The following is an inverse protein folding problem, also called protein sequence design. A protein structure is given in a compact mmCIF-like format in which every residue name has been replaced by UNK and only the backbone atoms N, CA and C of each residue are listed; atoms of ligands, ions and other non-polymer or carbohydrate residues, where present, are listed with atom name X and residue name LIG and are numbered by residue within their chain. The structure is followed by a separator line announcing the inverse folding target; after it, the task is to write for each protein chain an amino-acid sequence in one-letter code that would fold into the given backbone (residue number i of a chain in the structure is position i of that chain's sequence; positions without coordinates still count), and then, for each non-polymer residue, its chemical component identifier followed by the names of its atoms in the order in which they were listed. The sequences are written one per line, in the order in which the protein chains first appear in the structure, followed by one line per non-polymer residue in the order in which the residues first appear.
data_IF_094068205675
#
_entry.id   IF_094068205675
#
_cell.length_a   1.000
_cell.length_b   1.000
_cell.length_c   1.000
_cell.angle_alpha   90.00
_cell.angle_beta   90.00
_cell.angle_gamma   90.00
#
_symmetry.space_group_name_H-M   'P 1'
#
loop_
_entity.id
_entity.type
_entity.pdbx_description
1 polymer ?
#
# COMPACT_ATOMS: atom_id res chain seq x y z
N UNK A 1 49.15 40.82 -25.32
CA UNK A 1 48.33 40.36 -25.64
C UNK A 1 48.33 38.21 -25.27
N UNK A 2 49.20 37.64 -25.56
CA UNK A 2 49.49 36.58 -25.05
C UNK A 2 49.60 35.52 -23.90
N UNK A 3 50.31 36.78 -23.10
CA UNK A 3 50.01 36.77 -21.89
C UNK A 3 48.62 36.90 -20.96
N UNK A 4 47.89 37.60 -21.56
CA UNK A 4 46.48 37.94 -20.62
C UNK A 4 45.74 36.56 -21.51
N UNK A 5 45.99 36.11 -22.29
CA UNK A 5 45.16 35.46 -23.10
C UNK A 5 45.31 33.68 -22.16
N UNK A 6 46.81 34.02 -22.28
CA UNK A 6 46.88 32.38 -21.29
C UNK A 6 46.78 32.73 -20.26
N UNK A 7 46.55 33.76 -19.16
CA UNK A 7 45.98 33.96 -17.99
C UNK A 7 44.46 33.39 -17.80
N UNK A 8 43.45 33.62 -19.05
CA UNK A 8 41.54 33.15 -19.30
C UNK A 8 41.87 31.88 -19.77
N UNK A 9 43.11 31.76 -20.26
CA UNK A 9 43.07 29.89 -21.12
C UNK A 9 43.23 29.34 -19.44
N UNK A 10 43.47 29.78 -18.36
CA UNK A 10 43.95 28.84 -17.03
C UNK A 10 42.76 29.36 -16.24
N UNK A 11 41.99 30.57 -15.87
CA UNK A 11 41.00 30.82 -15.79
C UNK A 11 39.97 29.81 -15.85
N UNK A 12 39.43 29.69 -17.46
CA UNK A 12 38.58 28.77 -18.32
C UNK A 12 38.92 27.39 -17.82
N UNK A 13 40.13 27.02 -17.75
CA UNK A 13 39.90 25.29 -17.43
C UNK A 13 39.84 25.01 -15.36
N UNK A 14 40.40 26.24 -14.55
CA UNK A 14 39.68 26.10 -13.34
C UNK A 14 38.28 26.07 -13.44
N UNK A 15 37.69 26.82 -14.16
CA UNK A 15 36.36 27.09 -14.29
C UNK A 15 35.51 25.60 -14.70
N UNK A 16 35.94 25.01 -15.83
CA UNK A 16 35.43 23.96 -16.24
C UNK A 16 35.76 22.97 -15.13
N UNK A 17 36.88 22.52 -15.21
CA UNK A 17 37.18 21.42 -13.68
C UNK A 17 35.90 21.83 -12.52
N UNK A 18 36.25 22.93 -12.16
CA UNK A 18 34.55 23.19 -11.27
C UNK A 18 33.29 22.65 -11.56
N UNK A 19 33.13 23.29 -12.74
CA UNK A 19 31.69 22.98 -13.44
C UNK A 19 31.59 21.56 -13.33
N UNK A 20 32.50 20.80 -13.71
CA UNK A 20 32.52 19.01 -13.78
C UNK A 20 31.97 18.88 -12.51
N UNK A 21 33.01 19.12 -11.28
CA UNK A 21 33.01 18.46 -9.70
C UNK A 21 31.48 19.09 -9.48
N UNK A 22 30.93 20.32 -10.51
CA UNK A 22 29.25 20.59 -9.49
C UNK A 22 28.43 19.51 -10.04
N UNK A 23 28.87 19.39 -11.40
CA UNK A 23 27.76 18.21 -12.07
C UNK A 23 28.13 17.17 -11.22
N UNK A 24 29.02 16.42 -10.80
CA UNK A 24 29.34 15.36 -10.14
C UNK A 24 28.85 15.00 -8.91
N UNK A 25 28.59 16.29 -8.27
CA UNK A 25 27.69 16.53 -7.52
C UNK A 25 26.49 16.70 -7.10
N UNK A 26 26.01 17.09 -8.02
CA UNK A 26 24.51 17.40 -8.56
C UNK A 26 23.84 16.07 -9.06
N UNK A 27 24.69 15.21 -9.60
CA UNK A 27 24.36 13.86 -10.15
C UNK A 27 23.95 13.00 -8.40
N UNK A 28 25.14 13.07 -7.53
CA UNK A 28 24.95 12.27 -6.48
C UNK A 28 24.04 12.69 -5.63
N UNK A 29 23.36 14.08 -5.40
CA UNK A 29 21.98 14.29 -4.84
C UNK A 29 20.87 14.00 -5.25
N UNK A 30 21.17 14.14 -6.91
CA UNK A 30 19.47 13.42 -7.55
C UNK A 30 19.49 12.36 -7.33
N UNK A 31 20.39 11.66 -7.30
CA UNK A 31 20.20 10.21 -6.71
C UNK A 31 19.90 10.11 -4.67
N UNK A 32 20.25 10.69 -4.44
CA UNK A 32 20.43 10.62 -2.81
C UNK A 32 18.47 10.97 -2.75
N UNK A 33 18.19 12.32 -3.48
CA UNK A 33 16.87 12.54 -3.74
C UNK A 33 15.97 11.99 -4.10
N UNK A 34 16.16 10.92 -5.17
CA UNK A 34 15.22 9.83 -5.48
C UNK A 34 14.79 8.52 -4.71
N UNK A 35 16.14 8.14 -3.61
CA UNK A 35 16.09 7.16 -2.47
C UNK A 35 15.01 7.83 -1.35
N UNK A 36 15.66 9.16 -1.07
CA UNK A 36 14.61 9.32 -0.40
C UNK A 36 12.97 9.69 -0.49
N UNK A 37 12.64 9.81 -1.89
CA UNK A 37 11.25 9.80 -2.22
C UNK A 37 10.63 8.76 -2.49
N UNK A 38 11.41 7.51 -2.61
CA UNK A 38 10.64 5.95 -2.23
C UNK A 38 11.03 6.19 -1.30
N UNK A 39 11.51 6.22 -0.19
CA UNK A 39 11.85 5.91 1.15
C UNK A 39 10.47 6.44 2.26
N UNK A 40 10.51 7.75 2.00
CA UNK A 40 9.53 8.66 2.30
C UNK A 40 7.82 8.62 2.10
N UNK A 41 7.99 7.57 0.40
CA UNK A 41 6.62 6.88 -0.34
C UNK A 41 6.15 5.28 0.86
N UNK A 42 7.16 4.74 0.58
CA UNK A 42 6.88 3.48 1.61
C UNK A 42 6.45 4.10 3.42
N UNK A 43 7.29 5.04 4.09
CA UNK A 43 6.89 5.30 5.35
C UNK A 43 5.32 5.92 5.12
N UNK A 44 5.01 6.61 4.51
CA UNK A 44 3.73 7.10 4.19
C UNK A 44 2.35 6.17 3.67
N UNK A 45 2.75 5.11 3.52
CA UNK A 45 2.10 3.67 3.13
C UNK A 45 1.52 2.99 4.57
N UNK A 46 2.19 2.53 5.03
CA UNK A 46 2.69 2.11 6.49
C UNK A 46 2.03 3.03 7.81
N UNK A 47 2.49 4.59 7.73
CA UNK A 47 1.99 5.27 8.27
C UNK A 47 -0.17 5.25 7.82
N UNK A 48 -0.45 5.10 6.45
CA UNK A 48 -1.63 5.29 6.76
C UNK A 48 -2.32 3.83 6.79
N UNK A 49 -1.55 2.45 6.43
CA UNK A 49 -1.75 1.46 6.47
C UNK A 49 -2.39 1.22 8.43
N UNK A 50 -1.47 1.61 9.04
CA UNK A 50 -1.78 1.73 10.62
C UNK A 50 -2.81 2.57 11.46
N UNK A 51 -2.83 3.60 10.25
CA UNK A 51 -3.94 4.78 11.27
C UNK A 51 -5.37 4.20 10.88
N UNK A 52 -5.49 3.37 9.64
CA UNK A 52 -7.03 2.68 9.16
C UNK A 52 -7.21 1.39 10.21
N UNK A 53 -6.16 1.11 10.39
CA UNK A 53 -6.10 -0.32 11.33
C UNK A 53 -6.50 0.20 12.73
N UNK A 54 -6.03 0.85 13.04
CA UNK A 54 -6.22 1.40 14.79
C UNK A 54 -6.92 2.18 15.30
N UNK A 55 -7.74 2.91 14.18
CA UNK A 55 -9.15 3.70 13.57
C UNK A 55 -9.86 2.57 13.24
N UNK A 56 -9.87 1.44 12.54
CA UNK A 56 -10.73 0.94 12.07
C UNK A 56 -12.22 1.05 12.41
N UNK A 57 -12.49 1.21 13.93
CA UNK A 57 -13.89 1.39 14.38
C UNK A 57 -14.97 2.88 13.74
N UNK A 58 -13.99 3.67 13.25
CA UNK A 58 -14.00 5.29 13.27
C UNK A 58 -14.63 4.83 11.47
N UNK A 59 -13.81 4.51 10.76
CA UNK A 59 -13.71 4.46 9.45
C UNK A 59 -14.96 3.47 8.81
N UNK A 60 -14.78 2.72 9.36
CA UNK A 60 -15.38 1.42 8.64
C UNK A 60 -16.77 0.54 9.78
N UNK A 61 -16.83 1.74 11.27
CA UNK A 61 -18.59 1.38 11.68
C UNK A 61 -19.99 1.77 11.32
N UNK A 62 -19.61 2.74 9.90
CA UNK A 62 -20.55 2.79 9.01
C UNK A 62 -21.01 1.01 8.28
N UNK A 63 -20.11 0.19 8.15
CA UNK A 63 -20.57 -0.61 7.45
C UNK A 63 -20.84 -1.55 8.75
N UNK A 64 -20.00 -2.06 9.48
CA UNK A 64 -20.11 -2.86 10.76
C UNK A 64 -20.51 -2.26 11.67
N UNK A 65 -21.28 -3.22 12.72
CA UNK A 65 -21.56 -2.86 14.29
C UNK A 65 -20.79 -3.90 14.67
N UNK A 66 -20.23 -3.09 16.41
CA UNK A 66 -18.95 -3.45 16.98
C UNK A 66 -17.71 -4.00 16.35
N UNK A 67 -17.36 -3.60 15.34
CA UNK A 67 -16.16 -3.75 14.94
C UNK A 67 -14.90 -4.12 15.12
N UNK A 68 -14.42 -4.73 15.14
CA UNK A 68 -12.89 -5.42 15.77
C UNK A 68 -11.79 -5.89 14.90
N UNK A 69 -10.49 -5.63 14.70
CA UNK A 69 -9.41 -5.78 13.85
C UNK A 69 -9.50 -7.07 14.18
N UNK A 70 -8.96 -7.43 13.43
CA UNK A 70 -8.41 -9.56 14.19
C UNK A 70 -7.26 -8.98 14.28
N UNK A 71 -6.39 -10.00 15.04
CA UNK A 71 -5.20 -9.90 15.32
C UNK A 71 -4.43 -10.80 14.39
N UNK A 72 -3.19 -10.32 13.30
CA UNK A 72 -2.52 -10.69 12.42
C UNK A 72 -2.34 -12.57 12.60
N UNK A 73 -2.05 -12.63 14.02
CA UNK A 73 -1.71 -13.97 14.42
C UNK A 73 -2.93 -15.10 14.16
N UNK A 74 -4.52 -14.43 15.10
CA UNK A 74 -5.62 -14.86 14.59
C UNK A 74 -5.51 -15.51 13.19
N UNK A 75 -5.24 -14.34 12.31
CA UNK A 75 -5.35 -14.34 10.90
C UNK A 75 -4.81 -15.66 10.43
N UNK A 76 -3.26 -15.50 10.71
CA UNK A 76 -2.09 -16.61 10.31
C UNK A 76 -2.47 -17.90 10.78
N UNK A 77 -3.05 -18.34 11.89
CA UNK A 77 -3.53 -19.86 12.26
C UNK A 77 -4.50 -19.92 11.35
N UNK A 78 -5.48 -19.45 11.36
CA UNK A 78 -6.51 -19.49 10.35
C UNK A 78 -6.96 -20.15 9.01
N UNK A 79 -5.49 -19.48 8.50
CA UNK A 79 -4.93 -19.91 6.89
C UNK A 79 -3.96 -20.75 6.64
N UNK A 80 -3.24 -21.39 7.93
CA UNK A 80 -2.01 -22.50 7.93
C UNK A 80 -3.05 -23.34 8.28
N UNK A 81 -3.99 -23.58 8.93
CA UNK A 81 -5.12 -24.51 9.22
C UNK A 81 -5.92 -24.67 7.85
N UNK A 82 -5.90 -23.52 7.13
CA UNK A 82 -6.71 -24.10 5.79
C UNK A 82 -5.43 -24.63 4.84
N UNK A 83 -4.20 -24.04 5.00
CA UNK A 83 -3.74 -25.17 3.88
C UNK A 83 -3.61 -26.32 4.45
N UNK A 84 -3.01 -26.54 6.05
CA UNK A 84 -3.21 -28.43 5.96
C UNK A 84 -4.21 -29.01 6.11
N UNK A 85 -5.78 -28.13 6.05
CA UNK A 85 -6.38 -29.09 5.18
C UNK A 85 -7.02 -29.07 3.79
N UNK A 86 -6.13 -28.39 3.23
CA UNK A 86 -5.92 -28.39 1.56
C UNK A 86 -6.96 -27.61 1.04
N UNK A 87 -7.70 -26.50 1.69
CA UNK A 87 -8.75 -25.51 1.24
C UNK A 87 -8.17 -24.59 0.82
N UNK A 88 -6.80 -24.33 0.78
CA UNK A 88 -6.27 -23.42 0.49
C UNK A 88 -5.02 -23.80 -0.06
N UNK A 89 -4.44 -23.72 -1.27
CA UNK A 89 -3.17 -23.26 -1.58
C UNK A 89 -2.18 -22.12 -0.92
N UNK A 90 -0.53 -22.64 -1.13
CA UNK A 90 0.35 -21.97 -0.89
C UNK A 90 0.50 -20.90 -0.92
N UNK A 91 0.37 -20.19 -2.50
CA UNK A 91 0.48 -18.65 -3.39
C UNK A 91 -1.07 -18.43 -2.72
N UNK A 92 -2.46 -19.17 -2.50
CA UNK A 92 -3.40 -18.27 -2.22
C UNK A 92 -3.21 -18.08 -0.67
N UNK A 93 -2.80 -18.23 0.12
CA UNK A 93 -2.17 -18.05 1.83
C UNK A 93 -1.18 -17.22 1.57
N UNK A 94 0.00 -17.07 0.85
CA UNK A 94 0.44 -15.92 0.78
C UNK A 94 -0.26 -14.34 0.23
N UNK A 95 -1.05 -14.80 -0.65
CA UNK A 95 -1.53 -13.28 -1.05
C UNK A 95 -2.70 -13.20 0.07
N UNK A 96 -3.20 -14.03 0.67
CA UNK A 96 -4.60 -13.23 1.63
C UNK A 96 -3.90 -12.92 2.45
N UNK A 97 -2.69 -13.10 3.17
CA UNK A 97 -1.91 -12.83 4.17
C UNK A 97 -1.41 -11.32 4.30
N UNK A 98 -0.83 -11.28 2.83
CA UNK A 98 -0.59 -10.06 2.11
C UNK A 98 -1.39 -8.85 2.47
N UNK A 99 -2.66 -9.52 2.49
CA UNK A 99 -3.74 -8.09 2.91
C UNK A 99 -3.38 -7.24 4.18
N UNK A 100 -3.85 -5.83 4.58
CA UNK A 100 -3.53 -4.95 5.22
C UNK A 100 -4.10 -5.12 6.67
N UNK A 101 -5.58 -5.49 6.55
CA UNK A 101 -6.06 -6.33 7.71
C UNK A 101 -7.56 -7.08 7.67
N UNK A 102 -7.62 -7.77 8.32
CA UNK A 102 -8.93 -7.96 8.28
C UNK A 102 -9.67 -7.88 9.57
N UNK A 103 -11.00 -7.31 9.58
CA UNK A 103 -11.75 -6.67 10.58
C UNK A 103 -13.30 -7.54 10.63
N UNK A 104 -13.42 -7.80 12.12
CA UNK A 104 -15.14 -8.03 12.24
C UNK A 104 -15.83 -7.63 12.72
N UNK A 105 -17.18 -7.70 12.34
CA UNK A 105 -18.11 -6.86 12.89
C UNK A 105 -19.54 -7.39 13.07
N UNK A 106 -20.68 -6.66 13.37
CA UNK A 106 -22.03 -7.82 12.91
C UNK A 106 -22.77 -6.60 11.86
N UNK A 107 -23.33 -6.72 10.88
CA UNK A 107 -24.11 -6.55 10.13
C UNK A 107 -25.22 -5.63 10.63
N UNK A 108 -26.14 -4.64 10.05
CA UNK A 108 -26.91 -3.71 10.70
C UNK A 108 -28.12 -3.81 10.68
N UNK A 109 -28.38 -4.69 9.72
CA UNK A 109 -29.49 -5.36 9.11
C UNK A 109 -30.35 -6.51 10.16
N UNK A 110 -29.55 -7.34 10.21
CA UNK A 110 -29.68 -8.78 10.82
C UNK A 110 -28.85 -8.94 11.96
N UNK A 111 -27.51 -8.47 12.25
CA UNK A 111 -26.79 -9.30 13.40
C UNK A 111 -25.80 -10.15 12.77
N UNK A 112 -26.11 -10.67 11.74
CA UNK A 112 -24.90 -11.35 11.19
C UNK A 112 -23.65 -10.86 11.29
N UNK A 113 -22.63 -12.14 12.04
CA UNK A 113 -21.17 -11.69 11.49
C UNK A 113 -20.58 -11.43 10.71
N UNK A 114 -19.80 -10.29 9.57
CA UNK A 114 -19.50 -10.12 8.83
C UNK A 114 -17.98 -9.85 8.29
N UNK A 115 -16.96 -9.93 7.78
CA UNK A 115 -15.46 -9.71 7.82
C UNK A 115 -15.31 -8.97 6.72
N UNK A 116 -14.26 -7.79 6.97
CA UNK A 116 -13.88 -6.51 6.26
C UNK A 116 -12.56 -6.75 5.73
N UNK A 117 -12.17 -6.94 4.59
CA UNK A 117 -10.98 -7.51 4.16
C UNK A 117 -10.62 -6.30 3.54
N UNK A 118 -9.35 -5.69 4.42
CA UNK A 118 -9.12 -4.35 3.75
C UNK A 118 -8.06 -4.34 3.20
N UNK A 119 -7.36 -3.25 1.95
CA UNK A 119 -6.37 -2.80 1.41
C UNK A 119 -6.27 -1.23 1.19
N UNK A 120 -5.12 -0.78 1.69
CA UNK A 120 -4.86 0.98 2.17
C UNK A 120 -4.07 1.16 1.12
N UNK A 121 -4.63 2.12 0.64
CA UNK A 121 -3.79 2.82 -0.26
C UNK A 121 -3.71 4.16 -0.02
N UNK A 122 -2.69 4.71 -0.58
CA UNK A 122 -2.59 6.80 -0.66
C UNK A 122 -3.38 6.71 -2.17
N UNK A 123 -3.56 6.19 -3.25
CA UNK A 123 -4.19 6.56 -4.36
C UNK A 123 -4.77 5.19 -4.74
N UNK A 124 -5.94 4.90 -4.63
CA UNK A 124 -6.71 3.77 -5.08
C UNK A 124 -6.80 3.86 -6.47
N UNK A 125 -5.92 2.89 -7.44
CA UNK A 125 -6.06 2.44 -8.68
C UNK A 125 -7.01 1.18 -8.85
N UNK A 126 -7.58 0.61 -9.89
CA UNK A 126 -8.04 -0.54 -10.15
C UNK A 126 -7.36 -1.78 -9.38
N UNK A 127 -5.82 -1.59 -9.63
CA UNK A 127 -5.02 -3.16 -8.50
C UNK A 127 -5.38 -3.53 -7.29
N UNK A 128 -5.67 -2.46 -6.72
CA UNK A 128 -6.06 -1.80 -5.59
C UNK A 128 -7.59 -2.95 -5.05
N UNK A 129 -8.65 -2.36 -6.07
CA UNK A 129 -9.90 -3.27 -5.95
C UNK A 129 -9.82 -4.48 -6.65
N UNK A 130 -9.34 -4.96 -7.30
CA UNK A 130 -8.55 -6.02 -7.92
C UNK A 130 -8.21 -7.32 -6.59
N UNK A 131 -6.59 -6.95 -5.53
CA UNK A 131 -6.18 -7.47 -4.82
C UNK A 131 -7.13 -7.47 -3.80
N UNK A 132 -8.25 -6.53 -3.17
CA UNK A 132 -9.22 -6.47 -2.53
C UNK A 132 -10.05 -7.61 -2.42
N UNK A 133 -10.74 -8.11 -3.92
CA UNK A 133 -11.42 -8.82 -4.44
C UNK A 133 -11.16 -10.04 -4.41
N UNK A 134 -9.61 -10.53 -4.82
CA UNK A 134 -9.49 -11.96 -4.55
C UNK A 134 -9.10 -12.19 -3.58
N UNK A 135 -8.78 -11.13 -2.50
CA UNK A 135 -7.90 -11.72 -1.27
C UNK A 135 -9.31 -11.89 -0.37
N UNK A 136 -10.39 -11.34 -0.74
CA UNK A 136 -11.53 -11.70 -0.25
C UNK A 136 -12.65 -12.80 -0.48
N UNK A 137 -12.36 -13.08 -1.68
CA UNK A 137 -12.64 -14.43 -2.17
C UNK A 137 -11.91 -15.83 -1.79
N UNK A 138 -10.48 -15.47 -1.27
CA UNK A 138 -9.27 -16.50 -1.00
C UNK A 138 -10.03 -16.55 0.61
N UNK A 139 -10.21 -15.65 1.44
CA UNK A 139 -10.69 -15.72 2.88
C UNK A 139 -12.21 -16.30 2.53
N UNK A 140 -13.00 -16.19 1.83
CA UNK A 140 -14.50 -16.87 1.87
C UNK A 140 -14.29 -18.38 1.45
N UNK A 141 -13.08 -18.51 0.94
CA UNK A 141 -13.16 -20.49 1.43
C UNK A 141 -12.89 -21.25 2.42
N UNK A 142 -12.39 -20.39 3.41
CA UNK A 142 -12.35 -20.53 4.89
C UNK A 142 -14.30 -20.28 5.84
N UNK A 143 -15.74 -20.39 4.75
CA UNK A 143 -16.58 -20.23 5.44
C UNK A 143 -16.65 -19.19 6.00
N UNK A 144 -16.15 -17.78 5.74
CA UNK A 144 -16.29 -16.32 5.98
C UNK A 144 -17.21 -15.60 5.10
N UNK A 145 -18.17 -14.84 5.78
CA UNK A 145 -18.69 -13.52 5.04
C UNK A 145 -17.80 -12.61 4.60
N UNK A 146 -17.11 -12.14 3.73
CA UNK A 146 -16.32 -11.78 3.31
C UNK A 146 -16.57 -10.61 2.24
N UNK A 147 -16.70 -9.10 2.60
CA UNK A 147 -16.76 -8.00 2.40
C UNK A 147 -15.33 -7.23 2.01
N UNK A 148 -14.82 -7.26 0.67
CA UNK A 148 -13.66 -6.68 0.21
C UNK A 148 -13.88 -4.84 0.18
N UNK A 149 -12.78 -4.16 1.12
CA UNK A 149 -12.63 -3.04 1.29
C UNK A 149 -11.64 -2.26 0.12
N UNK A 150 -11.37 -1.42 -0.54
CA UNK A 150 -10.52 -0.51 -0.12
C UNK A 150 -10.50 1.12 0.39
N UNK A 151 -9.41 1.19 0.66
CA UNK A 151 -9.03 2.49 1.69
C UNK A 151 -8.47 3.89 1.46
N UNK A 152 -8.48 4.64 1.23
CA UNK A 152 -7.12 6.00 1.02
C UNK A 152 -7.61 7.06 0.69
N UNK A 153 -6.86 7.98 -0.14
CA UNK A 153 -6.83 9.22 0.24
C UNK A 153 -7.47 9.95 -1.24
N UNK A 154 -7.26 8.98 -2.11
CA UNK A 154 -7.85 9.66 -4.00
C UNK A 154 -8.49 8.11 -4.41
N UNK A 155 -8.87 8.07 -4.98
CA UNK A 155 -9.79 6.86 -6.02
C UNK A 155 -9.67 7.10 -7.29
N UNK A 156 -9.45 6.84 -8.33
CA UNK A 156 -9.29 7.00 -9.70
C UNK A 156 -10.54 6.62 -10.27
N UNK A 157 -11.16 6.78 -11.27
CA UNK A 157 -12.69 6.96 -12.07
C UNK A 157 -12.51 5.35 -12.07
N UNK A 158 -11.70 4.98 -12.87
CA UNK A 158 -11.57 3.24 -13.46
C UNK A 158 -12.27 2.29 -12.51
N UNK A 159 -11.05 2.73 -11.04
CA UNK A 159 -11.59 1.77 -9.97
C UNK A 159 -12.83 1.84 -9.11
N UNK A 160 -12.90 3.36 -9.11
CA UNK A 160 -14.59 3.09 -8.68
C UNK A 160 -15.83 2.63 -9.65
N UNK A 161 -15.39 2.69 -11.37
CA UNK A 161 -16.38 1.78 -11.84
C UNK A 161 -16.25 0.49 -11.74
N UNK A 162 -14.50 -0.20 -11.25
CA UNK A 162 -15.15 -1.50 -10.94
C UNK A 162 -15.58 -1.49 -9.36
N UNK A 163 -15.31 -0.93 -8.70
CA UNK A 163 -16.32 -1.31 -7.23
C UNK A 163 -17.62 -0.55 -7.14
N UNK A 164 -18.04 -0.38 -8.12
CA UNK A 164 -19.42 0.22 -8.29
C UNK A 164 -19.82 -0.89 -9.20
N UNK A 165 -19.43 -2.23 -9.61
CA UNK A 165 -19.57 -3.52 -10.11
C UNK A 165 -20.20 -4.46 -9.66
N UNK A 166 -19.72 -4.17 -8.28
CA UNK A 166 -19.35 -5.12 -7.12
C UNK A 166 -20.01 -4.96 -5.62
N UNK A 167 -20.98 -3.44 -5.99
CA UNK A 167 -22.63 -3.13 -4.84
C UNK A 167 -24.03 -3.79 -5.37
#
# INVERSE_FOLDING_TARGET
LAEAQRRTEEELKSLAARVDSLAEAQRRTEETVRRLVIDVGELKGDSLERKYRERAAIYFGRLLRKLRVMPFEELREMVDGAVDEGKLSEDEAEDVLGCDFVARGLRKEDGVEEHLLVEVSWGIGVGDVERALRRAEILGKLGLEVVPVVAGKGLTPEAKDLAERWL
#
